data_IF_519296702069
#
_entry.id   IF_519296702069
#
_cell.length_a   1.000
_cell.length_b   1.000
_cell.length_c   1.000
_cell.angle_alpha   90.00
_cell.angle_beta   90.00
_cell.angle_gamma   90.00
#
_symmetry.space_group_name_H-M   'P 1'
#
loop_
_entity.id
_entity.type
_entity.pdbx_description
1 polymer ?
#
# COMPACT_ATOMS: atom_id res chain seq x y z
N UNK A 1 -21.45 17.08 8.53
CA UNK A 1 -20.47 16.35 8.56
C UNK A 1 -19.59 16.31 7.23
N UNK A 2 -18.63 16.25 7.00
CA UNK A 2 -18.28 16.26 5.69
C UNK A 2 -17.95 14.49 5.41
N UNK A 3 -17.94 13.73 3.95
CA UNK A 3 -17.63 12.54 4.05
C UNK A 3 -16.32 12.20 4.52
N UNK A 4 -16.23 10.72 5.03
CA UNK A 4 -14.65 10.93 5.48
C UNK A 4 -13.61 10.34 4.09
N UNK A 5 -12.26 11.08 4.35
CA UNK A 5 -11.81 10.22 3.06
C UNK A 5 -10.63 8.88 3.39
N UNK A 6 -10.95 8.07 2.91
CA UNK A 6 -9.73 6.74 2.99
C UNK A 6 -8.98 6.74 1.82
N UNK A 7 -7.70 6.59 2.32
CA UNK A 7 -6.69 5.59 1.46
C UNK A 7 -6.98 4.83 1.32
N UNK A 8 -7.26 3.88 0.01
CA UNK A 8 -6.88 2.49 -0.55
C UNK A 8 -5.65 2.39 -0.79
N UNK A 9 -4.57 1.13 -0.31
CA UNK A 9 -3.54 1.15 -1.33
C UNK A 9 -3.31 -0.87 -1.43
N UNK A 10 -3.04 -0.39 -2.69
CA UNK A 10 -2.91 -2.31 -3.17
C UNK A 10 -1.20 -2.77 -2.84
N UNK A 11 -0.71 -3.90 -2.20
CA UNK A 11 0.51 -4.06 -2.22
C UNK A 11 1.59 -4.40 -3.51
N UNK A 12 2.82 -4.02 -3.64
CA UNK A 12 3.33 -4.24 -4.36
C UNK A 12 3.86 -5.74 -5.37
N UNK A 13 4.56 -5.40 -6.04
CA UNK A 13 4.30 -6.99 -7.18
C UNK A 13 5.18 -7.96 -6.14
N UNK A 14 4.44 -9.13 -6.54
CA UNK A 14 5.39 -10.43 -5.85
C UNK A 14 5.61 -11.51 -6.85
N UNK A 15 6.48 -12.07 -6.74
CA UNK A 15 6.76 -13.42 -8.20
C UNK A 15 5.89 -14.36 -8.50
N UNK A 16 4.68 -14.49 -7.82
CA UNK A 16 3.13 -15.45 -7.89
C UNK A 16 2.57 -14.09 -8.92
N UNK A 17 2.40 -13.07 -8.72
CA UNK A 17 1.91 -12.06 -9.99
C UNK A 17 2.42 -12.26 -11.31
N UNK A 18 3.91 -12.04 -11.17
CA UNK A 18 4.71 -12.33 -12.58
C UNK A 18 4.39 -13.64 -13.08
N UNK A 19 4.30 -15.43 -12.50
CA UNK A 19 4.01 -16.19 -12.42
C UNK A 19 2.37 -16.13 -13.15
N UNK A 20 1.36 -15.43 -12.63
CA UNK A 20 0.14 -15.20 -12.97
C UNK A 20 -0.45 -16.00 -11.96
N UNK A 21 -0.26 -16.80 -10.70
CA UNK A 21 -0.62 -17.80 -9.78
C UNK A 21 -1.74 -17.15 -9.23
N UNK A 22 -2.31 -17.79 -8.54
CA UNK A 22 -3.41 -17.65 -7.48
C UNK A 22 -2.68 -17.83 -6.21
N UNK A 23 -2.67 -16.21 -5.78
CA UNK A 23 -2.39 -16.33 -4.15
C UNK A 23 -3.01 -16.62 -2.98
N UNK A 24 -4.39 -16.31 -2.93
CA UNK A 24 -5.36 -16.74 -1.97
C UNK A 24 -4.69 -15.70 -0.55
N UNK A 25 -4.77 -17.14 0.12
CA UNK A 25 -4.08 -16.71 1.41
C UNK A 25 -2.41 -17.13 1.80
N UNK A 26 -1.75 -17.45 0.55
CA UNK A 26 -0.24 -17.79 0.53
C UNK A 26 0.55 -16.08 0.58
N UNK A 27 1.28 -16.59 1.83
CA UNK A 27 2.34 -15.79 2.36
C UNK A 27 3.12 -14.97 1.49
N UNK A 28 3.46 -14.84 0.15
CA UNK A 28 4.48 -14.53 -1.21
C UNK A 28 4.72 -13.24 -0.78
N UNK A 29 6.18 -12.60 -0.40
CA UNK A 29 6.62 -11.33 -0.26
C UNK A 29 6.84 -10.81 -1.11
N UNK A 30 6.74 -9.86 -0.93
CA UNK A 30 7.02 -8.63 -2.48
C UNK A 30 8.45 -9.00 -2.65
N UNK A 31 8.39 -8.65 -4.03
CA UNK A 31 9.27 -8.96 -4.89
C UNK A 31 10.19 -7.45 -5.21
N UNK A 32 11.62 -7.58 -5.98
CA UNK A 32 12.09 -6.40 -5.97
C UNK A 32 11.53 -5.18 -6.10
N UNK A 33 11.20 -5.53 -7.33
CA UNK A 33 10.13 -4.32 -7.89
C UNK A 33 8.67 -3.74 -7.09
N UNK A 34 7.62 -4.92 -6.70
CA UNK A 34 6.93 -4.67 -5.24
C UNK A 34 7.57 -3.56 -4.16
N UNK A 35 8.91 -3.79 -3.68
CA UNK A 35 9.61 -2.95 -2.89
C UNK A 35 9.81 -1.74 -3.22
N UNK A 36 10.43 -1.27 -4.46
CA UNK A 36 10.28 -0.26 -5.17
C UNK A 36 8.79 0.54 -5.19
N UNK A 37 7.87 -0.38 -5.95
CA UNK A 37 6.47 0.16 -6.20
C UNK A 37 6.15 0.70 -4.29
N UNK A 38 6.27 -0.11 -3.50
CA UNK A 38 5.99 0.42 -2.22
C UNK A 38 6.06 1.75 -1.73
N UNK A 39 8.34 1.88 -2.10
CA UNK A 39 8.55 3.23 -1.96
C UNK A 39 8.55 4.43 -2.51
N UNK A 40 7.99 3.80 -3.54
CA UNK A 40 6.90 5.12 -4.51
C UNK A 40 5.49 5.47 -3.89
N UNK A 41 4.80 4.88 -3.62
CA UNK A 41 3.46 4.82 -2.80
C UNK A 41 3.32 5.34 -1.81
N UNK A 42 4.83 5.33 -0.95
CA UNK A 42 4.83 6.00 0.23
C UNK A 42 5.71 7.95 -0.27
N UNK A 43 5.85 7.80 -1.78
CA UNK A 43 6.58 9.84 -1.50
C UNK A 43 4.88 9.95 -2.37
N UNK A 44 4.28 9.26 -2.87
CA UNK A 44 3.11 10.10 -3.39
C UNK A 44 2.07 9.85 -2.21
N UNK A 45 1.88 8.95 -1.14
CA UNK A 45 1.23 9.81 0.00
C UNK A 45 1.50 10.81 0.50
N UNK A 46 2.98 10.69 0.83
CA UNK A 46 3.30 12.07 1.99
C UNK A 46 2.63 13.14 0.63
N UNK A 47 3.04 13.79 -0.72
CA UNK A 47 2.62 14.38 -1.19
C UNK A 47 1.03 14.90 -0.74
N UNK A 48 -0.21 13.81 -0.94
CA UNK A 48 -1.20 13.42 -0.65
C UNK A 48 -1.53 14.48 0.56
N UNK A 49 -0.95 13.74 1.57
CA UNK A 49 -0.52 14.06 3.11
C UNK A 49 -0.70 15.85 3.43
N UNK A 50 0.80 16.33 2.55
CA UNK A 50 0.95 17.79 2.92
C UNK A 50 0.06 18.38 1.94
N UNK A 51 -0.82 18.07 0.63
CA UNK A 51 -1.51 18.81 0.06
C UNK A 51 -3.07 19.20 0.99
N UNK A 52 -3.38 17.60 1.74
CA UNK A 52 -4.55 17.79 2.24
C UNK A 52 -4.50 18.26 3.86
N UNK A 53 -3.41 18.76 3.99
CA UNK A 53 -2.96 19.32 5.43
C UNK A 53 -3.28 18.01 6.84
N UNK A 54 -2.95 16.91 6.47
CA UNK A 54 -2.85 16.05 7.00
C UNK A 54 -1.85 15.39 7.49
N UNK A 55 -1.60 14.72 8.75
CA UNK A 55 -0.21 14.42 9.31
C UNK A 55 -0.37 12.99 9.31
N UNK A 56 0.61 12.20 8.79
CA UNK A 56 0.71 10.84 9.30
C UNK A 56 0.61 9.95 10.11
N UNK A 57 0.99 10.65 11.14
CA UNK A 57 1.30 10.10 12.11
C UNK A 57 -0.68 10.09 13.18
N UNK A 58 -1.69 10.92 12.57
CA UNK A 58 -2.61 11.17 13.13
C UNK A 58 -3.94 10.25 12.38
N UNK A 59 -3.13 9.19 11.51
CA UNK A 59 -3.93 8.05 10.42
C UNK A 59 -4.17 7.23 11.16
N UNK A 60 -5.54 6.53 10.78
CA UNK A 60 -5.58 4.59 11.70
C UNK A 60 -5.04 3.94 10.20
N UNK A 61 -4.38 3.09 10.98
CA UNK A 61 -3.63 2.27 9.75
C UNK A 61 -4.20 0.72 9.72
N UNK A 62 -5.18 0.25 8.73
CA UNK A 62 -4.82 -1.11 8.65
C UNK A 62 -4.64 -1.74 7.63
N UNK A 63 -3.73 -2.98 7.48
CA UNK A 63 -3.47 -3.86 6.76
C UNK A 63 -3.98 -5.01 6.81
N UNK A 64 -4.15 -5.90 5.52
CA UNK A 64 -4.11 -7.63 5.50
C UNK A 64 -3.23 -8.37 6.65
N UNK A 65 -3.07 -9.32 7.28
CA UNK A 65 -2.55 -10.25 8.25
C UNK A 65 -1.08 -10.55 7.03
N UNK A 66 -1.31 -10.40 6.02
CA UNK A 66 -0.06 -11.40 5.31
C UNK A 66 0.90 -10.27 4.94
N UNK A 67 2.19 -10.83 4.43
CA UNK A 67 3.76 -10.09 4.88
C UNK A 67 3.39 -9.01 3.47
#
# INVERSE_FOLDING_TARGET
MGRPVIYYVRHGLTDWNVEQRLQGRCDTPLNEEGRRQAARCGKILRGLFERDGRLAANLAYVSSPLL
#
